data_IF_281612958496
#
_entry.id   IF_281612958496
#
_cell.length_a   1.000
_cell.length_b   1.000
_cell.length_c   1.000
_cell.angle_alpha   90.00
_cell.angle_beta   90.00
_cell.angle_gamma   90.00
#
_symmetry.space_group_name_H-M   'P 1'
#
loop_
_entity.id
_entity.type
_entity.pdbx_description
1 polymer ?
#
# COMPACT_ATOMS: atom_id res chain seq x y z
N UNK A 1 17.03 10.28 55.90
CA UNK A 1 15.75 9.71 55.01
C UNK A 1 15.23 10.35 54.13
N UNK A 2 16.19 9.76 52.71
CA UNK A 2 15.77 10.59 51.23
C UNK A 2 14.61 9.84 51.08
N UNK A 3 13.63 9.84 50.73
CA UNK A 3 12.69 9.08 49.89
C UNK A 3 13.21 9.58 47.93
N UNK A 4 13.48 8.78 47.34
CA UNK A 4 13.96 8.59 46.29
C UNK A 4 12.37 8.85 45.04
N UNK A 5 12.05 10.27 44.82
CA UNK A 5 10.95 9.90 43.80
C UNK A 5 11.35 9.17 42.36
N UNK A 6 10.78 7.58 42.21
CA UNK A 6 10.59 6.81 41.24
C UNK A 6 10.00 7.75 39.92
N UNK A 7 10.41 8.47 39.27
CA UNK A 7 10.40 8.86 38.18
C UNK A 7 10.50 7.97 36.96
N UNK A 8 9.59 7.00 36.78
CA UNK A 8 9.58 5.91 35.49
C UNK A 8 9.84 7.35 33.97
N UNK A 9 10.95 6.84 33.88
CA UNK A 9 11.45 7.46 32.88
C UNK A 9 10.64 6.79 31.16
N UNK A 10 9.54 7.41 30.96
CA UNK A 10 9.03 7.22 29.71
C UNK A 10 10.34 7.35 28.89
N UNK A 11 10.21 5.89 27.72
CA UNK A 11 11.31 5.61 27.21
C UNK A 11 10.38 6.88 25.76
N UNK A 12 11.10 7.84 26.00
CA UNK A 12 10.81 8.64 24.69
C UNK A 12 11.85 8.98 23.32
N UNK A 13 12.16 7.35 23.19
CA UNK A 13 13.06 6.75 21.91
C UNK A 13 12.40 7.14 20.97
N UNK A 14 10.50 7.52 20.80
CA UNK A 14 9.96 7.68 19.59
C UNK A 14 10.65 8.70 18.92
N UNK A 15 11.52 8.49 18.02
CA UNK A 15 12.28 9.66 16.54
C UNK A 15 11.12 9.92 16.02
N UNK A 16 11.13 11.19 15.70
CA UNK A 16 9.65 12.52 15.25
C UNK A 16 9.61 11.72 13.86
N UNK A 17 8.24 11.53 13.93
CA UNK A 17 7.62 11.49 12.82
C UNK A 17 8.18 12.56 11.69
N UNK A 18 8.78 12.04 10.73
CA UNK A 18 9.19 13.13 9.59
C UNK A 18 7.72 13.36 8.74
N UNK A 19 8.08 15.32 8.50
CA UNK A 19 6.95 16.27 8.53
C UNK A 19 6.12 15.59 6.82
N UNK A 20 7.05 14.56 5.69
CA UNK A 20 6.99 14.52 5.05
C UNK A 20 5.99 13.13 5.24
N UNK A 21 5.59 12.59 6.06
CA UNK A 21 5.49 11.45 6.41
C UNK A 21 3.68 11.79 6.82
N UNK A 22 4.18 12.67 7.86
CA UNK A 22 2.36 13.54 8.27
C UNK A 22 1.81 13.73 7.09
N UNK A 23 2.14 14.57 6.35
CA UNK A 23 1.79 14.95 5.28
C UNK A 23 0.97 14.28 4.52
N UNK A 24 2.06 12.95 4.08
CA UNK A 24 1.35 11.90 3.17
C UNK A 24 0.20 10.67 4.24
N UNK A 25 0.51 10.84 5.60
CA UNK A 25 -0.87 10.48 6.15
C UNK A 25 -2.54 11.83 5.79
N UNK A 26 -1.84 12.55 5.80
CA UNK A 26 -3.72 13.52 5.78
C UNK A 26 -3.57 12.97 4.59
N UNK A 27 -2.83 13.29 3.30
CA UNK A 27 -3.37 13.03 1.83
C UNK A 27 -4.14 11.85 1.45
N UNK A 28 -3.92 10.54 2.52
CA UNK A 28 -4.22 8.97 2.38
C UNK A 28 -5.62 9.24 3.28
N UNK A 29 -5.34 9.83 4.41
CA UNK A 29 -6.66 9.86 4.87
C UNK A 29 -8.08 10.42 4.42
N UNK A 30 -7.32 11.52 3.52
CA UNK A 30 -8.66 12.44 2.91
C UNK A 30 -9.30 11.52 2.04
N UNK A 31 -8.44 10.60 1.49
CA UNK A 31 -8.76 10.13 0.41
C UNK A 31 -9.19 8.68 0.15
N UNK A 32 -9.39 8.60 1.93
CA UNK A 32 -9.70 7.47 2.35
C UNK A 32 -11.18 7.53 2.51
N UNK A 33 -12.51 6.41 2.53
CA UNK A 33 -13.94 6.75 3.08
C UNK A 33 -13.88 5.95 4.04
N UNK A 34 -13.81 6.60 5.48
CA UNK A 34 -13.98 5.36 6.73
C UNK A 34 -13.70 6.11 7.92
N UNK A 35 -13.81 5.93 9.29
CA UNK A 35 -13.12 6.13 10.29
C UNK A 35 -11.95 5.23 10.47
N UNK A 36 -10.98 6.80 10.24
CA UNK A 36 -9.26 6.46 10.83
C UNK A 36 -8.50 5.16 10.39
N UNK A 37 -9.14 4.34 9.15
CA UNK A 37 -7.93 3.05 8.71
C UNK A 37 -6.51 3.39 8.59
N UNK A 38 -5.90 4.48 8.62
CA UNK A 38 -4.31 4.64 8.64
C UNK A 38 -3.81 5.58 9.89
N UNK A 39 -2.54 4.89 10.39
CA UNK A 39 -1.99 5.01 11.49
C UNK A 39 -0.29 4.87 10.87
N UNK A 40 0.38 5.97 11.48
CA UNK A 40 1.73 5.72 11.73
C UNK A 40 2.47 4.85 12.99
N UNK A 41 3.53 3.98 12.63
CA UNK A 41 4.02 3.16 13.66
C UNK A 41 5.43 2.86 12.98
N UNK A 42 6.26 3.37 13.72
CA UNK A 42 7.32 2.82 13.97
C UNK A 42 7.79 3.78 12.42
N UNK A 43 7.88 5.17 12.17
CA UNK A 43 8.06 5.51 10.80
C UNK A 43 7.17 4.84 9.24
N UNK A 44 6.37 4.38 9.52
CA UNK A 44 5.68 3.37 8.26
C UNK A 44 4.24 3.75 8.86
N UNK A 45 3.22 3.91 7.12
CA UNK A 45 1.79 4.02 7.42
C UNK A 45 1.74 2.28 7.94
N UNK A 46 0.68 2.20 8.23
CA UNK A 46 0.17 1.19 8.65
C UNK A 46 -1.44 1.14 8.74
N UNK A 47 -2.03 -0.12 7.86
CA UNK A 47 -4.02 0.07 7.78
C UNK A 47 -4.41 -0.39 8.69
N UNK A 48 -5.63 -0.52 9.54
CA UNK A 48 -6.34 -0.84 9.94
C UNK A 48 -7.47 -1.24 9.25
N UNK A 49 -7.82 -2.57 9.02
CA UNK A 49 -9.09 -3.00 8.59
C UNK A 49 -9.82 -3.93 9.33
N UNK A 50 -11.01 -4.14 9.68
CA UNK A 50 -11.64 -4.62 10.58
C UNK A 50 -11.08 -5.42 11.44
N UNK A 51 -10.27 -4.62 11.72
CA UNK A 51 -9.72 -4.82 13.40
C UNK A 51 -8.16 -5.44 12.95
N UNK A 52 -8.07 -5.60 11.69
CA UNK A 52 -6.32 -6.27 11.37
C UNK A 52 -5.56 -5.15 11.20
N UNK A 53 -4.17 -5.17 11.77
CA UNK A 53 -3.03 -4.30 11.20
C UNK A 53 -2.79 -4.89 9.43
N UNK A 54 -3.20 -4.00 8.39
CA UNK A 54 -2.25 -4.20 7.40
C UNK A 54 -0.53 -3.58 7.53
N UNK A 55 0.58 -4.60 7.05
CA UNK A 55 1.72 -3.44 6.56
C UNK A 55 2.26 -4.29 5.69
N UNK A 56 2.99 -2.62 5.09
CA UNK A 56 4.26 -3.05 3.41
C UNK A 56 5.22 -4.29 4.29
N UNK A 57 5.29 -5.45 3.43
CA UNK A 57 6.63 -6.02 3.54
C UNK A 57 6.99 -5.78 1.82
N UNK A 58 8.47 -5.48 1.91
CA UNK A 58 9.46 -4.91 0.61
C UNK A 58 10.38 -6.22 0.35
N UNK A 59 10.56 -6.74 -1.16
CA UNK A 59 11.06 -7.70 -1.14
C UNK A 59 11.92 -7.15 -2.32
N UNK A 60 13.39 -6.36 -1.60
CA UNK A 60 14.39 -6.06 -2.54
C UNK A 60 14.41 -6.69 -4.27
N UNK A 61 14.59 -6.07 -5.23
CA UNK A 61 15.33 -6.81 -6.42
C UNK A 61 16.97 -7.33 -6.36
N UNK A 62 16.97 -8.53 -7.24
CA UNK A 62 18.42 -8.87 -7.03
C UNK A 62 19.84 -7.71 -7.35
N UNK A 63 19.27 -6.97 -7.97
CA UNK A 63 19.71 -5.61 -8.89
C UNK A 63 19.78 -5.03 -8.81
N UNK A 64 20.76 -3.85 -8.83
CA UNK A 64 20.89 -2.58 -8.90
C UNK A 64 19.78 -2.00 -10.43
N UNK A 65 18.78 -1.24 -9.98
CA UNK A 65 17.81 -0.60 -10.99
C UNK A 65 16.40 -1.66 -11.40
N UNK A 66 16.39 -2.69 -10.45
CA UNK A 66 15.28 -3.68 -10.77
C UNK A 66 14.33 -3.55 -9.42
N UNK A 67 13.78 -4.00 -9.78
CA UNK A 67 11.39 -3.76 -9.45
C UNK A 67 11.88 -4.27 -8.12
N UNK A 68 11.43 -2.88 -7.34
CA UNK A 68 11.09 -3.79 -5.74
C UNK A 68 9.62 -4.17 -5.65
N UNK A 69 9.33 -5.57 -5.09
CA UNK A 69 8.25 -5.88 -4.87
C UNK A 69 7.56 -5.41 -3.61
N UNK A 70 6.20 -5.35 -3.56
CA UNK A 70 5.89 -5.52 -2.26
C UNK A 70 4.68 -6.29 -1.95
N UNK A 71 4.22 -6.96 -1.04
CA UNK A 71 3.53 -7.76 -0.45
C UNK A 71 2.61 -6.99 0.77
N UNK A 72 1.09 -7.57 1.09
CA UNK A 72 0.56 -6.73 2.04
C UNK A 72 0.85 -8.00 3.31
N UNK A 73 1.38 -7.85 4.46
CA UNK A 73 1.19 -8.38 5.66
C UNK A 73 -0.15 -8.08 6.43
N UNK A 74 -0.91 -9.05 6.83
CA UNK A 74 -2.11 -9.02 7.36
C UNK A 74 -1.76 -9.58 8.82
N UNK A 75 -1.69 -9.07 10.01
CA UNK A 75 -1.85 -9.45 11.76
C UNK A 75 -3.57 -8.87 12.36
N UNK A 76 -3.96 -10.17 13.59
CA UNK A 76 -4.90 -9.85 14.25
C UNK A 76 -4.41 -8.70 14.94
N UNK A 77 -5.04 -8.60 16.09
CA UNK A 77 -4.71 -7.30 16.93
C UNK A 77 -3.50 -8.19 18.23
N UNK A 78 -3.77 -9.43 18.20
CA UNK A 78 -2.48 -10.13 19.21
C UNK A 78 -1.44 -10.50 18.19
N UNK A 79 -1.55 -9.60 17.26
CA UNK A 79 -0.36 -10.22 16.54
C UNK A 79 -0.07 -11.13 15.99
N UNK A 80 -0.76 -12.87 15.60
CA UNK A 80 -1.06 -13.31 14.69
C UNK A 80 -0.99 -13.01 13.53
N UNK A 81 -0.19 -13.62 12.57
CA UNK A 81 -0.28 -13.37 10.85
C UNK A 81 -1.26 -14.16 10.46
N UNK A 82 -2.19 -13.37 9.51
CA UNK A 82 -2.86 -14.18 8.84
C UNK A 82 -3.32 -13.94 6.95
N UNK A 83 -4.17 -14.35 6.18
CA UNK A 83 -3.46 -14.79 4.97
C UNK A 83 -4.99 -13.03 4.41
N UNK A 84 -3.88 -12.30 3.59
CA UNK A 84 -4.66 -11.13 3.37
C UNK A 84 -6.15 -11.82 2.31
N UNK A 85 -5.91 -12.85 1.23
CA UNK A 85 -6.94 -13.53 1.01
C UNK A 85 -8.21 -13.78 1.93
N UNK A 86 -8.07 -13.48 3.12
CA UNK A 86 -9.03 -13.79 3.97
C UNK A 86 -9.86 -12.71 4.34
N UNK A 87 -8.93 -11.66 4.33
CA UNK A 87 -9.68 -10.19 4.71
C UNK A 87 -10.02 -9.91 3.37
N UNK A 88 -9.59 -9.86 2.30
CA UNK A 88 -10.01 -9.35 0.76
C UNK A 88 -11.63 -9.88 0.49
N UNK A 89 -12.09 -11.42 0.82
CA UNK A 89 -12.72 -12.27 0.82
C UNK A 89 -14.09 -11.10 1.81
N UNK A 90 -14.07 -10.52 3.43
CA UNK A 90 -14.31 -10.01 4.10
C UNK A 90 -14.92 -8.59 3.47
N UNK A 91 -13.93 -8.23 2.59
CA UNK A 91 -14.23 -6.61 1.51
C UNK A 91 -14.94 -7.27 0.48
N UNK A 92 -16.06 -8.15 0.59
CA UNK A 92 -17.02 -8.26 -0.61
C UNK A 92 -18.50 -7.35 -0.67
N UNK A 93 -18.47 -6.42 -0.23
CA UNK A 93 -19.35 -5.59 -0.54
C UNK A 93 -18.91 -4.60 -1.41
N UNK A 94 -20.05 -3.90 -2.24
CA UNK A 94 -20.20 -3.11 -3.35
C UNK A 94 -18.78 -2.28 -3.25
N UNK A 95 -17.59 -2.32 -3.47
CA UNK A 95 -16.31 -1.37 -3.93
C UNK A 95 -15.67 -1.36 -3.02
N UNK A 96 -15.97 -2.86 -2.02
CA UNK A 96 -15.33 -2.67 -0.58
C UNK A 96 -13.72 -3.51 -0.99
N UNK A 97 -13.77 -4.01 -1.58
CA UNK A 97 -12.29 -5.05 -2.48
C UNK A 97 -11.38 -3.53 -3.18
N UNK A 98 -11.91 -3.25 -3.80
CA UNK A 98 -11.51 -2.12 -4.48
C UNK A 98 -10.66 -0.74 -3.73
N UNK A 99 -11.83 -0.75 -2.65
CA UNK A 99 -11.24 0.38 -1.37
C UNK A 99 -10.05 -0.31 -0.89
N UNK A 100 -9.92 -1.22 -0.57
CA UNK A 100 -9.37 -2.26 0.04
C UNK A 100 -7.60 -1.66 -0.78
N UNK A 101 -7.80 -2.35 -1.72
CA UNK A 101 -6.84 -2.45 -2.68
C UNK A 101 -6.02 -1.05 -2.87
N UNK A 102 -6.65 -0.11 -2.96
CA UNK A 102 -6.05 1.18 -3.29
C UNK A 102 -5.54 1.89 -2.19
N UNK A 103 -6.21 1.71 -1.20
CA UNK A 103 -5.71 2.12 0.67
C UNK A 103 -4.21 1.32 0.89
N UNK A 104 -4.18 -0.18 0.23
CA UNK A 104 -2.64 -1.19 0.61
C UNK A 104 -1.59 -0.26 -0.77
N UNK A 105 -2.18 -0.13 -1.67
CA UNK A 105 -1.07 0.58 -2.81
C UNK A 105 -0.86 1.71 -2.49
N UNK A 106 -1.94 2.96 -1.77
CA UNK A 106 -1.15 4.09 -1.46
C UNK A 106 -0.26 3.94 -0.13
N UNK A 107 -0.48 3.26 0.82
CA UNK A 107 0.39 2.57 1.97
C UNK A 107 1.74 2.13 1.34
N UNK A 108 1.74 1.55 0.28
CA UNK A 108 2.95 1.02 -0.23
C UNK A 108 3.77 2.08 -0.61
N UNK A 109 3.24 2.84 -1.32
CA UNK A 109 3.52 4.32 -1.93
C UNK A 109 4.34 4.94 -1.24
N UNK A 110 3.51 5.33 0.10
CA UNK A 110 4.27 6.38 1.03
C UNK A 110 4.98 5.56 1.70
N UNK A 111 5.15 4.21 1.70
CA UNK A 111 5.99 3.44 2.76
C UNK A 111 7.33 3.04 1.73
N UNK A 112 7.28 3.29 1.00
CA UNK A 112 8.42 3.00 -0.25
C UNK A 112 9.41 4.57 -0.28
N UNK A 113 8.51 5.40 -1.18
CA UNK A 113 8.90 6.73 -1.52
C UNK A 113 9.31 7.67 -0.44
N UNK A 114 8.54 7.52 0.64
CA UNK A 114 8.17 9.04 1.63
C UNK A 114 9.03 8.72 2.70
N UNK A 115 8.70 7.54 3.75
CA UNK A 115 9.42 6.84 4.57
C UNK A 115 10.51 6.29 4.56
N UNK A 116 10.62 5.58 3.69
CA UNK A 116 12.49 4.61 3.69
C UNK A 116 12.97 5.57 2.49
N UNK A 117 12.80 6.91 2.21
CA UNK A 117 13.41 7.41 0.79
C UNK A 117 13.61 6.79 -0.24
N UNK A 118 13.28 5.86 -0.64
CA UNK A 118 13.88 4.90 -1.82
C UNK A 118 13.34 5.92 -2.59
N UNK A 119 14.90 5.76 -4.17
CA UNK A 119 14.32 6.10 -5.82
C UNK A 119 13.69 4.96 -6.67
N UNK A 120 14.06 3.94 -6.46
CA UNK A 120 13.63 2.79 -7.54
C UNK A 120 12.09 2.66 -7.38
N UNK A 121 12.05 1.86 -8.58
CA UNK A 121 10.60 1.38 -9.02
C UNK A 121 10.14 0.72 -8.21
N UNK A 122 8.75 0.49 -7.50
CA UNK A 122 7.99 -0.21 -7.16
C UNK A 122 6.82 -0.96 -8.02
N UNK A 123 6.67 -2.55 -7.71
CA UNK A 123 5.91 -3.56 -8.76
C UNK A 123 5.20 -3.69 -6.77
N UNK A 124 3.67 -2.87 -7.66
CA UNK A 124 2.32 -3.05 -7.28
C UNK A 124 1.31 -4.03 -7.14
N UNK A 125 1.24 -5.40 -6.78
CA UNK A 125 0.25 -6.66 -7.21
C UNK A 125 -1.65 -5.52 -7.32
N UNK A 126 -1.81 -6.46 -8.28
CA UNK A 126 -3.13 -6.56 -8.97
C UNK A 126 -3.86 -7.44 -8.37
N UNK A 127 -5.19 -7.85 -7.36
CA UNK A 127 -6.17 -8.56 -7.20
C UNK A 127 -6.85 -8.96 -8.53
N UNK A 128 -6.57 -10.64 -8.50
CA UNK A 128 -7.50 -11.05 -9.53
C UNK A 128 -8.99 -10.72 -9.83
N UNK A 129 -9.35 -10.46 -9.00
CA UNK A 129 -10.60 -10.09 -9.04
C UNK A 129 -11.38 -9.07 -9.00
N UNK A 130 -10.38 -7.96 -8.86
CA UNK A 130 -10.42 -6.52 -9.52
C UNK A 130 -10.31 -7.05 -10.69
N UNK A 131 -8.95 -7.29 -11.23
CA UNK A 131 -8.63 -7.39 -12.86
C UNK A 131 -10.45 -7.91 -13.60
N UNK A 132 -11.19 -8.87 -13.18
CA UNK A 132 -11.43 -9.89 -13.66
C UNK A 132 -12.69 -8.80 -13.80
N UNK A 133 -13.06 -7.89 -12.63
CA UNK A 133 -14.23 -6.85 -13.01
C UNK A 133 -14.25 -5.80 -13.76
N UNK A 134 -13.19 -5.51 -14.72
CA UNK A 134 -13.12 -4.50 -15.47
C UNK A 134 -12.59 -2.96 -14.73
N UNK A 135 -11.39 -2.33 -15.74
CA UNK A 135 -10.92 -1.11 -15.22
C UNK A 135 -12.29 -0.53 -14.62
N UNK A 136 -12.03 0.47 -13.35
CA UNK A 136 -13.19 1.02 -13.17
C UNK A 136 -12.70 2.78 -12.91
N UNK A 137 -13.37 3.57 -12.90
CA UNK A 137 -12.75 5.25 -12.63
C UNK A 137 -12.04 5.32 -11.41
N UNK A 138 -11.58 4.53 -10.82
CA UNK A 138 -10.77 4.72 -9.30
C UNK A 138 -9.54 4.87 -9.54
N UNK A 139 -8.40 4.37 -10.26
CA UNK A 139 -7.37 5.17 -10.93
C UNK A 139 -7.10 6.45 -10.77
N UNK A 140 -8.09 7.14 -11.19
CA UNK A 140 -8.27 8.73 -11.54
C UNK A 140 -7.93 9.02 -9.99
N UNK A 141 -8.58 8.75 -8.82
CA UNK A 141 -8.22 8.93 -7.27
C UNK A 141 -7.07 8.49 -6.83
N UNK A 142 -6.42 7.52 -7.49
CA UNK A 142 -5.29 6.90 -7.05
C UNK A 142 -3.89 7.93 -7.45
N UNK A 143 -4.10 8.01 -9.11
CA UNK A 143 -3.08 9.35 -9.31
C UNK A 143 -3.03 10.39 -9.00
N UNK A 144 -4.07 10.83 -8.67
CA UNK A 144 -4.16 12.36 -8.08
C UNK A 144 -3.72 12.36 -6.98
N UNK A 145 -4.12 11.32 -6.04
CA UNK A 145 -2.90 11.26 -4.60
C UNK A 145 -1.86 11.20 -5.23
N UNK A 146 -1.13 10.59 -5.84
CA UNK A 146 0.31 10.38 -6.48
C UNK A 146 0.33 11.57 -6.63
N UNK A 147 0.26 12.34 -7.75
CA UNK A 147 0.72 13.92 -7.88
C UNK A 147 0.83 14.56 -6.52
N UNK A 148 -0.34 14.44 -6.15
CA UNK A 148 0.08 15.48 -5.03
C UNK A 148 0.77 14.91 -3.89
N UNK A 149 1.27 13.83 -3.63
CA UNK A 149 2.55 13.39 -3.12
C UNK A 149 4.20 13.36 -3.93
N UNK A 150 4.12 13.73 -5.36
CA UNK A 150 5.17 14.11 -6.13
C UNK A 150 5.73 12.86 -6.74
N UNK A 151 4.95 11.80 -6.57
CA UNK A 151 5.39 10.17 -7.04
C UNK A 151 4.84 10.02 -8.86
N UNK A 152 6.28 10.19 -9.60
CA UNK A 152 5.35 9.83 -11.05
C UNK A 152 4.96 8.57 -11.47
N UNK A 153 4.35 8.31 -11.92
CA UNK A 153 3.42 7.23 -12.51
C UNK A 153 4.33 6.11 -13.06
N UNK A 154 5.52 6.75 -13.87
CA UNK A 154 6.40 5.81 -14.33
C UNK A 154 7.34 5.06 -13.46
N UNK A 155 7.43 5.47 -12.81
CA UNK A 155 8.15 4.59 -10.81
C UNK A 155 7.47 4.00 -10.10
N UNK A 156 6.06 3.38 -10.89
CA UNK A 156 5.42 2.76 -10.73
C UNK A 156 5.30 1.23 -11.68
N UNK A 157 5.34 0.22 -11.21
CA UNK A 157 5.00 -1.15 -12.27
C UNK A 157 3.69 -1.36 -11.41
N UNK A 158 2.96 -2.31 -12.23
CA UNK A 158 1.67 -2.83 -11.99
C UNK A 158 1.93 -5.06 -12.11
N UNK A 159 1.68 -5.16 -11.33
CA UNK A 159 2.46 -6.67 -11.69
C UNK A 159 0.71 -7.42 -11.27
N UNK A 160 0.63 -8.02 -12.72
CA UNK A 160 -1.20 -8.57 -13.31
C UNK A 160 -0.76 -9.61 -12.82
N UNK A 161 -2.17 -10.33 -12.07
CA UNK A 161 -2.61 -11.92 -12.21
C UNK A 161 -2.44 -12.67 -12.54
N UNK A 162 -1.57 -14.13 -12.50
CA UNK A 162 -0.91 -15.21 -13.69
C UNK A 162 -2.07 -15.74 -14.09
N UNK A 163 -3.21 -15.50 -13.99
CA UNK A 163 -4.54 -16.32 -14.70
C UNK A 163 -5.32 -14.79 -15.02
N UNK A 164 -5.45 -14.78 -15.98
CA UNK A 164 -6.36 -13.63 -16.63
C UNK A 164 -6.69 -14.20 -17.83
N UNK A 165 -7.65 -13.75 -18.26
CA UNK A 165 -8.74 -14.15 -19.47
C UNK A 165 -7.41 -13.09 -20.34
N UNK A 166 -7.32 -13.20 -21.81
CA UNK A 166 -6.81 -12.68 -22.83
C UNK A 166 -7.54 -11.17 -22.89
N UNK A 167 -8.72 -11.00 -23.46
CA UNK A 167 -9.49 -10.33 -23.23
C UNK A 167 -9.25 -8.74 -22.20
N UNK A 168 -9.41 -9.68 -20.65
CA UNK A 168 -9.12 -8.62 -19.73
C UNK A 168 -7.74 -8.17 -19.51
N UNK A 169 -6.67 -9.18 -19.91
CA UNK A 169 -5.61 -8.27 -20.23
C UNK A 169 -5.48 -7.34 -20.93
N UNK A 170 -5.56 -7.56 -22.13
CA UNK A 170 -5.32 -6.86 -23.32
C UNK A 170 -6.23 -5.18 -22.71
N UNK A 171 -7.64 -5.70 -22.64
CA UNK A 171 -7.97 -3.99 -21.45
C UNK A 171 -7.08 -3.53 -20.56
N UNK A 172 -6.44 -4.00 -19.82
CA UNK A 172 -5.78 -3.62 -18.83
C UNK A 172 -4.28 -2.98 -19.28
N UNK A 173 -3.97 -3.92 -20.31
CA UNK A 173 -2.76 -3.20 -21.14
C UNK A 173 -2.89 -1.73 -21.60
N UNK A 174 -4.24 -1.52 -22.59
CA UNK A 174 -4.61 -0.56 -22.54
C UNK A 174 -4.19 0.63 -21.95
N UNK A 175 -5.27 0.10 -21.10
CA UNK A 175 -5.34 1.25 -19.51
C UNK A 175 -4.02 1.80 -19.28
N UNK A 176 -3.38 1.00 -18.88
CA UNK A 176 -2.08 1.49 -17.89
C UNK A 176 -0.92 2.01 -18.81
N UNK A 177 -1.03 1.65 -20.24
CA UNK A 177 -0.60 2.24 -21.24
C UNK A 177 -0.75 3.90 -21.04
N UNK A 178 -2.37 4.20 -21.45
CA UNK A 178 -2.76 5.16 -21.70
C UNK A 178 -2.73 6.44 -19.83
N UNK A 179 -2.55 5.65 -18.89
CA UNK A 179 -2.22 6.20 -17.63
C UNK A 179 -0.72 6.31 -17.17
N UNK A 180 -0.24 5.86 -18.11
CA UNK A 180 1.41 6.26 -17.83
C UNK A 180 2.14 5.11 -16.87
N UNK A 181 1.60 3.89 -16.35
CA UNK A 181 1.96 3.19 -15.39
C UNK A 181 2.90 1.67 -16.35
N UNK A 182 3.86 1.52 -15.63
CA UNK A 182 4.55 -0.06 -17.09
C UNK A 182 3.55 -0.88 -16.09
N UNK A 183 3.88 -2.36 -16.42
CA UNK A 183 3.24 -2.91 -16.17
C UNK A 183 4.16 -4.81 -16.50
N UNK A 184 3.84 -5.18 -15.81
CA UNK A 184 4.84 -6.49 -16.11
C UNK A 184 3.64 -7.83 -15.68
N UNK A 185 3.65 -9.05 -16.68
CA UNK A 185 3.06 -10.04 -16.03
C UNK A 185 3.08 -10.96 -15.11
N UNK A 186 2.61 -11.61 -14.23
CA UNK A 186 3.05 -12.05 -12.98
C UNK A 186 4.00 -13.64 -14.09
N UNK A 187 5.02 -13.27 -14.18
CA UNK A 187 5.70 -15.22 -14.62
C UNK A 187 5.57 -15.57 -13.23
N UNK A 188 4.91 -16.74 -13.84
CA UNK A 188 5.16 -18.39 -12.08
C UNK A 188 6.79 -18.19 -11.79
N UNK A 189 7.11 -17.73 -10.33
CA UNK A 189 8.62 -18.05 -9.61
C UNK A 189 7.90 -19.62 -9.32
#
# INVERSE_FOLDING_TARGET
>A
MVYLENTLAFDDSRQPVPAKLERALDLVQHHSLGEHPVAIENNRLVLRFFKCRLSSQFTPADTAGDVTHVTTCASLPTGHAIPFSALQTLAMTEGGLLRLERLCHLAHVVNHFIASGNTGPLSLPLNARLANQGISSHDQRFLSVLEKLGIEPARLRVTLPAKLEPVIEAMLTEHYQRVGIPFTPNEPR
#
